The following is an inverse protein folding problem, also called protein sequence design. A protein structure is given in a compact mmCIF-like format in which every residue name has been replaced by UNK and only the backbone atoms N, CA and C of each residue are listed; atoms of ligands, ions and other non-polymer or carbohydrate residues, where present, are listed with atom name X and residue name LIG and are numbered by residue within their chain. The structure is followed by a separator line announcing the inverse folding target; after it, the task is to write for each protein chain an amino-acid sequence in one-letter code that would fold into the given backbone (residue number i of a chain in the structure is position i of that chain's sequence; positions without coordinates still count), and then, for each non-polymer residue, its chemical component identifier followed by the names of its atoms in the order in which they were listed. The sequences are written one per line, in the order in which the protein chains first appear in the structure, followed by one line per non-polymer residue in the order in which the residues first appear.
data_IF_611168200213
#
_entry.id   IF_611168200213
#
_cell.length_a   1.000
_cell.length_b   1.000
_cell.length_c   1.000
_cell.angle_alpha   90.00
_cell.angle_beta   90.00
_cell.angle_gamma   90.00
#
_symmetry.space_group_name_H-M   'P 1'
#
loop_
_entity.id
_entity.type
_entity.pdbx_description
1 polymer ?
#
# COMPACT_ATOMS: atom_id res chain seq x y z
N UNK A 1 -6.52 11.96 -9.05
CA UNK A 1 -7.32 11.87 -8.18
C UNK A 1 -7.32 10.29 -7.46
N UNK A 2 -7.73 9.37 -8.64
CA UNK A 2 -8.23 8.12 -8.06
C UNK A 2 -7.44 7.31 -7.16
N UNK A 3 -5.75 7.10 -7.19
CA UNK A 3 -5.25 6.74 -5.68
C UNK A 3 -5.17 7.75 -4.49
N UNK A 4 -5.16 8.63 -4.80
CA UNK A 4 -5.68 10.02 -3.17
C UNK A 4 -6.52 9.07 -2.68
N UNK A 5 -8.05 8.91 -3.51
CA UNK A 5 -9.38 8.90 -2.91
C UNK A 5 -8.58 7.52 -1.94
N UNK A 6 -8.42 6.49 -2.65
CA UNK A 6 -7.74 5.34 -2.26
C UNK A 6 -6.84 5.14 -0.37
N UNK A 7 -5.96 6.16 -0.72
CA UNK A 7 -5.19 6.38 0.28
C UNK A 7 -5.90 6.97 1.38
N UNK A 8 -6.74 8.06 1.24
CA UNK A 8 -7.92 8.58 2.52
C UNK A 8 -8.90 7.80 2.58
N UNK A 9 -9.37 6.49 2.34
CA UNK A 9 -10.62 5.84 2.54
C UNK A 9 -9.58 4.92 3.21
N UNK A 10 -8.57 4.49 3.08
CA UNK A 10 -7.37 3.40 3.97
C UNK A 10 -7.20 4.27 5.54
N UNK A 11 -7.37 5.17 5.56
CA UNK A 11 -6.48 6.14 6.61
C UNK A 11 -8.32 5.79 7.18
N UNK A 12 -9.18 6.43 6.70
CA UNK A 12 -10.49 6.52 7.64
C UNK A 12 -10.75 5.24 7.89
N UNK A 13 -10.64 4.39 7.12
CA UNK A 13 -11.22 2.53 7.76
C UNK A 13 -9.85 2.59 8.67
N UNK A 14 -8.77 2.65 9.32
CA UNK A 14 -7.89 2.99 10.26
C UNK A 14 -7.04 1.64 9.70
N UNK A 15 -6.98 1.42 8.09
CA UNK A 15 -5.79 0.67 7.91
C UNK A 15 -4.51 1.22 7.47
N UNK A 16 -3.56 0.44 7.09
CA UNK A 16 -2.24 1.22 6.79
C UNK A 16 -2.23 1.32 5.47
N UNK A 17 -1.97 2.55 4.86
CA UNK A 17 -1.84 3.36 3.72
C UNK A 17 -0.64 2.34 3.05
N UNK A 18 -0.76 1.92 1.97
CA UNK A 18 0.46 1.44 0.81
C UNK A 18 0.20 2.00 -0.30
N UNK A 19 1.80 2.28 -1.16
CA UNK A 19 2.11 3.35 -2.30
C UNK A 19 2.30 2.20 -3.54
N UNK A 20 1.73 2.25 -4.54
CA UNK A 20 1.81 1.47 -5.74
C UNK A 20 3.82 1.85 -6.20
N UNK A 21 4.39 1.14 -5.89
CA UNK A 21 5.99 1.32 -6.01
C UNK A 21 6.02 1.47 -7.48
N UNK A 22 7.34 1.32 -8.21
CA UNK A 22 7.46 1.51 -9.69
C UNK A 22 7.78 0.65 -10.12
N UNK A 23 8.13 -0.26 -9.78
CA UNK A 23 8.21 -2.13 -10.13
C UNK A 23 7.18 -2.67 -10.20
N UNK A 24 5.46 -1.77 -9.70
CA UNK A 24 4.83 -2.61 -9.52
C UNK A 24 3.80 -1.92 -10.48
N UNK A 25 4.31 -0.48 -11.21
CA UNK A 25 3.62 0.23 -12.30
C UNK A 25 2.66 -0.69 -12.95
N UNK A 26 3.12 -1.60 -14.09
CA UNK A 26 3.21 -2.32 -15.16
C UNK A 26 1.96 -3.45 -14.76
N UNK A 27 2.08 -4.12 -13.40
CA UNK A 27 1.28 -4.98 -13.04
C UNK A 27 -0.16 -4.27 -12.08
N UNK A 28 -0.27 -3.48 -11.69
CA UNK A 28 -1.43 -2.00 -11.45
C UNK A 28 -1.92 -1.33 -12.28
N UNK A 29 -1.39 -1.01 -13.72
CA UNK A 29 -1.82 -0.84 -14.86
C UNK A 29 -2.94 -1.85 -15.43
N UNK A 30 -2.26 -2.91 -15.77
CA UNK A 30 -2.71 -3.99 -16.61
C UNK A 30 -3.67 -4.86 -15.85
N UNK A 31 -3.81 -4.52 -14.41
CA UNK A 31 -5.45 -5.01 -13.06
C UNK A 31 -6.19 -4.12 -13.96
N UNK A 32 -5.90 -2.78 -13.71
CA UNK A 32 -6.84 -1.70 -13.95
C UNK A 32 -8.00 -1.72 -15.49
N UNK A 33 -6.96 -1.83 -16.68
CA UNK A 33 -7.59 -1.69 -17.76
C UNK A 33 -8.05 -3.65 -17.85
N UNK A 34 -7.81 -4.33 -17.14
CA UNK A 34 -8.25 -5.72 -16.98
C UNK A 34 -9.97 -5.54 -16.22
N UNK A 35 -9.99 -4.86 -15.33
CA UNK A 35 -10.53 -4.71 -14.31
C UNK A 35 -10.72 -6.04 -13.70
N UNK A 36 -9.42 -6.81 -13.52
CA UNK A 36 -9.18 -7.81 -12.48
C UNK A 36 -8.79 -7.06 -11.15
N UNK A 37 -10.02 -7.10 -10.32
CA UNK A 37 -10.07 -6.44 -8.88
C UNK A 37 -9.42 -7.47 -8.05
N UNK A 38 -9.37 -8.87 -8.28
CA UNK A 38 -8.48 -9.62 -7.67
C UNK A 38 -7.02 -9.46 -7.71
N UNK A 39 -6.47 -9.44 -8.68
CA UNK A 39 -5.02 -9.06 -9.13
C UNK A 39 -4.45 -7.28 -8.27
N UNK A 40 -5.79 -6.40 -8.44
CA UNK A 40 -5.76 -5.44 -7.54
C UNK A 40 -5.48 -5.34 -5.88
N UNK A 41 -6.75 -6.72 -5.52
CA UNK A 41 -6.62 -6.60 -4.19
C UNK A 41 -4.85 -6.99 -3.57
N UNK A 42 -4.55 -8.78 -4.54
CA UNK A 42 -3.37 -8.95 -4.18
C UNK A 42 -1.96 -8.33 -4.07
N UNK A 43 -1.85 -6.88 -5.28
CA UNK A 43 -0.98 -6.03 -5.50
C UNK A 43 -1.02 -5.34 -3.58
N UNK A 44 -2.88 -4.53 -3.57
CA UNK A 44 -2.62 -3.77 -2.57
C UNK A 44 -2.09 -4.43 -1.19
N UNK A 45 -2.43 -5.63 -1.08
CA UNK A 45 -1.81 -6.57 -0.07
C UNK A 45 -0.53 -6.56 0.09
N UNK A 46 -0.12 -6.93 -0.36
CA UNK A 46 1.93 -7.26 -1.06
C UNK A 46 2.07 -5.57 -0.32
N UNK A 47 1.63 -4.68 -0.82
CA UNK A 47 2.38 -3.30 -0.50
C UNK A 47 1.92 -3.22 0.56
N UNK A 48 0.77 -2.86 1.16
CA UNK A 48 0.39 -2.99 2.46
C UNK A 48 1.03 -3.71 3.89
N UNK A 49 1.25 -5.22 3.57
CA UNK A 49 2.25 -5.94 4.61
C UNK A 49 3.60 -5.32 4.50
N UNK A 50 4.16 -5.00 3.03
CA UNK A 50 5.32 -3.97 3.36
C UNK A 50 5.71 -2.99 3.88
N UNK A 51 4.51 -1.75 4.28
CA UNK A 51 4.10 -0.78 4.60
C UNK A 51 4.07 -1.10 6.22
N UNK A 52 3.61 -1.90 6.80
CA UNK A 52 3.36 -2.36 7.96
C UNK A 52 4.69 -2.62 8.39
N UNK A 53 5.69 -4.01 8.08
CA UNK A 53 6.88 -4.20 8.19
C UNK A 53 7.75 -2.96 8.35
N UNK A 54 8.03 -2.01 7.46
CA UNK A 54 8.72 -0.71 7.69
C UNK A 54 7.94 0.22 8.57
N UNK A 55 7.14 0.51 8.96
CA UNK A 55 6.26 1.05 10.15
C UNK A 55 6.98 1.14 11.22
N UNK A 56 6.42 -0.72 11.72
CA UNK A 56 7.00 -1.06 12.56
C UNK A 56 8.82 -1.16 13.44
N UNK A 57 9.13 -1.38 12.08
CA UNK A 57 10.69 -1.03 12.04
C UNK A 57 11.15 0.23 12.43
N UNK A 58 10.57 1.03 11.95
CA UNK A 58 10.68 2.83 12.19
C UNK A 58 10.61 2.99 13.57
N UNK A 59 9.57 2.57 14.07
CA UNK A 59 9.04 2.41 15.48
C UNK A 59 10.00 1.91 16.39
N UNK A 60 10.50 0.58 16.19
CA UNK A 60 11.19 0.02 16.94
C UNK A 60 12.72 0.96 16.42
N UNK A 61 12.94 1.58 15.96
CA UNK A 61 14.07 2.39 15.72
C UNK A 61 14.33 3.86 16.73
N UNK A 62 13.00 4.55 16.77
CA UNK A 62 12.63 5.49 17.32
C UNK A 62 12.29 5.70 18.71
N UNK A 63 12.26 4.14 19.28
CA UNK A 63 11.81 3.75 20.96
C UNK A 63 13.45 3.74 21.26
N UNK A 64 14.18 3.57 20.70
CA UNK A 64 16.11 3.33 20.77
C UNK A 64 16.82 4.68 20.28
N UNK A 65 16.31 5.46 20.23
CA UNK A 65 16.77 6.82 20.07
C UNK A 65 16.87 7.43 21.29
N UNK A 66 18.04 7.63 22.46
CA UNK A 66 18.43 8.51 22.95
C UNK A 66 17.49 9.93 23.64
#
# INVERSE_FOLDING_TARGET
MGRMLIFYSVLEQNLIPFVITKEQKEAYIKALDTHNTESLYQLAKVSQEFELTRIQGQMILNKNKP
#
